data_IF_226427209855
#
_entry.id   IF_226427209855
#
_cell.length_a   1.000
_cell.length_b   1.000
_cell.length_c   1.000
_cell.angle_alpha   90.00
_cell.angle_beta   90.00
_cell.angle_gamma   90.00
#
_symmetry.space_group_name_H-M   'P 1'
#
loop_
_entity.id
_entity.type
_entity.pdbx_description
1 polymer ?
#
# COMPACT_ATOMS: atom_id res chain seq x y z
N UNK A 1 6.34 -22.09 4.84
CA UNK A 1 6.59 -20.67 5.85
C UNK A 1 6.97 -19.68 4.76
N UNK A 2 6.94 -18.81 4.17
CA UNK A 2 7.51 -17.89 2.99
C UNK A 2 8.20 -17.03 3.69
N UNK A 3 9.68 -17.38 3.45
CA UNK A 3 10.79 -16.09 4.41
C UNK A 3 10.94 -15.14 3.08
N UNK A 4 11.65 -14.00 3.49
CA UNK A 4 11.85 -12.44 2.33
C UNK A 4 12.21 -13.09 1.15
N UNK A 5 12.58 -13.96 1.10
CA UNK A 5 13.20 -14.42 -1.06
C UNK A 5 11.87 -14.95 -1.51
N UNK A 6 10.93 -15.54 -0.76
CA UNK A 6 10.02 -15.50 -1.60
C UNK A 6 8.71 -14.25 -1.64
N UNK A 7 8.64 -13.67 -0.88
CA UNK A 7 8.00 -12.27 -0.30
C UNK A 7 8.43 -11.50 -1.76
N UNK A 8 9.63 -11.36 -1.99
CA UNK A 8 10.78 -10.56 -2.80
C UNK A 8 10.18 -11.21 -4.46
N UNK A 9 10.27 -12.42 -4.48
CA UNK A 9 10.07 -13.05 -5.61
C UNK A 9 8.51 -12.85 -6.35
N UNK A 10 7.59 -12.65 -5.23
CA UNK A 10 6.36 -12.40 -5.03
C UNK A 10 5.98 -10.63 -5.62
N UNK A 11 6.95 -9.54 -5.36
CA UNK A 11 6.90 -8.18 -5.64
C UNK A 11 7.52 -8.29 -7.22
N UNK A 12 8.24 -8.88 -7.39
CA UNK A 12 8.74 -9.32 -9.15
C UNK A 12 8.05 -9.57 -9.72
N UNK A 13 6.57 -10.40 -9.12
CA UNK A 13 5.39 -10.89 -10.14
C UNK A 13 6.24 -11.43 -11.38
N UNK A 14 5.44 -11.10 -12.57
CA UNK A 14 5.99 -11.20 -14.15
C UNK A 14 6.58 -10.90 -14.54
N UNK A 15 7.34 -9.45 -13.88
CA UNK A 15 8.56 -8.83 -14.47
C UNK A 15 9.96 -9.52 -14.49
N UNK A 16 10.58 -9.09 -14.98
CA UNK A 16 12.30 -9.36 -14.61
C UNK A 16 12.59 -8.65 -13.58
N UNK A 17 13.74 -10.11 -13.13
CA UNK A 17 14.92 -8.97 -11.90
C UNK A 17 15.50 -8.18 -12.29
N UNK A 18 15.75 -7.97 -13.60
CA UNK A 18 16.40 -6.49 -14.01
C UNK A 18 15.47 -5.60 -14.17
N UNK A 19 14.29 -5.53 -14.63
CA UNK A 19 13.05 -4.30 -14.08
C UNK A 19 13.18 -3.84 -12.97
N UNK A 20 12.89 -5.17 -12.01
CA UNK A 20 12.60 -4.92 -10.46
C UNK A 20 13.53 -4.24 -9.95
N UNK A 21 14.69 -4.67 -10.09
CA UNK A 21 16.40 -3.86 -9.56
C UNK A 21 16.25 -2.50 -10.01
N UNK A 22 16.33 -2.04 -11.13
CA UNK A 22 15.79 -0.71 -11.40
C UNK A 22 15.20 0.42 -10.69
N UNK A 23 13.54 -0.32 -10.56
CA UNK A 23 12.71 -0.02 -9.95
C UNK A 23 12.70 0.34 -8.41
N UNK A 24 13.76 -0.46 -7.66
CA UNK A 24 13.81 -0.01 -6.42
C UNK A 24 15.35 0.52 -6.14
N UNK A 25 16.16 0.75 -7.43
CA UNK A 25 17.45 1.46 -6.90
C UNK A 25 18.56 0.62 -6.68
N UNK A 26 18.79 -0.61 -6.91
CA UNK A 26 19.72 -1.67 -6.44
C UNK A 26 20.50 -2.48 -7.88
N UNK A 27 21.61 -3.06 -7.06
CA UNK A 27 22.01 -3.76 -8.56
C UNK A 27 20.97 -5.77 -8.91
N UNK A 28 20.90 -5.89 -9.97
CA UNK A 28 20.17 -7.01 -9.83
C UNK A 28 21.17 -8.14 -9.91
N UNK A 29 22.32 -8.16 -9.83
CA UNK A 29 23.00 -8.95 -8.80
C UNK A 29 23.01 -9.60 -7.19
N UNK A 30 22.56 -8.50 -6.43
CA UNK A 30 22.24 -8.07 -5.56
C UNK A 30 20.57 -8.35 -4.88
N UNK A 31 19.63 -7.99 -6.21
CA UNK A 31 18.38 -8.36 -6.33
C UNK A 31 18.64 -10.10 -6.06
N UNK A 32 19.50 -10.75 -6.90
CA UNK A 32 19.59 -12.03 -6.92
C UNK A 32 20.11 -12.96 -6.27
N UNK A 33 21.11 -12.09 -5.22
CA UNK A 33 21.59 -12.64 -4.06
C UNK A 33 20.43 -12.99 -3.03
N UNK A 34 19.42 -11.89 -2.68
CA UNK A 34 18.29 -12.14 -1.95
C UNK A 34 17.43 -13.15 -2.26
N UNK A 35 16.91 -13.46 -3.73
CA UNK A 35 16.14 -14.25 -4.10
C UNK A 35 16.28 -15.82 -3.56
N UNK A 36 18.35 -15.64 -3.44
CA UNK A 36 18.73 -17.29 -3.13
C UNK A 36 18.91 -17.28 -1.60
N UNK A 37 18.25 -16.40 -1.01
CA UNK A 37 18.13 -16.48 0.90
C UNK A 37 18.96 -15.76 1.80
N UNK A 38 19.83 -14.75 1.06
CA UNK A 38 20.49 -14.06 1.56
C UNK A 38 19.33 -12.61 2.50
N UNK A 39 19.54 -12.24 3.63
CA UNK A 39 18.73 -11.42 4.27
C UNK A 39 19.20 -9.96 3.88
N UNK A 40 18.61 -8.35 3.85
CA UNK A 40 19.00 -7.35 3.58
C UNK A 40 19.59 -6.59 4.53
N UNK A 41 20.19 -5.36 5.00
CA UNK A 41 20.49 -4.70 5.98
C UNK A 41 18.77 -3.98 6.22
N UNK A 42 19.07 -3.31 6.92
CA UNK A 42 17.03 -2.71 7.25
C UNK A 42 17.06 -1.44 6.53
N UNK A 43 18.68 -1.12 6.10
CA UNK A 43 18.62 0.28 5.01
C UNK A 43 17.90 -0.40 3.61
N UNK A 44 18.60 -1.04 3.14
CA UNK A 44 18.46 -1.92 1.74
C UNK A 44 16.69 -2.32 1.78
N UNK A 45 16.40 -3.38 3.22
CA UNK A 45 14.90 -3.64 3.27
C UNK A 45 13.77 -2.26 2.64
N UNK A 46 14.48 -1.67 3.59
CA UNK A 46 13.05 -0.08 3.50
C UNK A 46 13.72 0.57 2.02
N UNK A 47 14.32 0.52 1.17
CA UNK A 47 14.82 1.09 0.10
C UNK A 47 13.72 -0.03 -0.81
N UNK A 48 13.44 -1.64 -1.17
CA UNK A 48 13.01 -2.20 -1.98
C UNK A 48 11.32 -2.04 -1.07
N UNK A 49 11.42 -1.60 -0.01
CA UNK A 49 9.73 -1.36 0.39
C UNK A 49 9.17 -0.47 -0.31
N UNK A 50 10.13 0.74 -0.14
CA UNK A 50 9.34 2.17 -0.99
C UNK A 50 9.67 1.97 -2.38
N UNK A 51 11.12 1.00 -2.54
CA UNK A 51 10.70 1.27 -4.52
C UNK A 51 9.01 0.07 -4.91
N UNK A 52 8.97 -0.96 -4.30
CA UNK A 52 8.29 -2.08 -4.39
C UNK A 52 6.89 -1.53 -4.11
N UNK A 53 6.79 -0.24 -3.41
CA UNK A 53 5.29 0.44 -2.88
C UNK A 53 4.93 -0.91 -1.75
N UNK A 54 5.61 -1.26 -0.88
CA UNK A 54 5.03 -2.20 0.67
C UNK A 54 5.47 -1.76 1.47
N UNK A 55 4.64 -2.21 2.89
CA UNK A 55 5.43 -1.76 4.25
C UNK A 55 6.91 -2.55 4.47
N UNK A 56 7.72 -2.08 5.06
CA UNK A 56 8.84 -2.69 5.59
C UNK A 56 8.42 -3.88 6.65
N UNK A 57 7.52 -4.05 7.22
CA UNK A 57 7.19 -5.03 8.26
C UNK A 57 6.56 -5.78 7.20
N UNK A 58 5.84 -6.08 6.45
CA UNK A 58 5.24 -6.97 5.14
C UNK A 58 6.07 -7.61 4.77
N UNK A 59 7.30 -6.80 4.01
CA UNK A 59 9.03 -6.91 3.32
C UNK A 59 9.24 -8.27 4.39
N UNK A 60 9.28 -7.95 5.66
CA UNK A 60 10.29 -8.51 6.65
C UNK A 60 9.28 -9.73 7.31
N UNK A 61 8.37 -10.04 7.51
CA UNK A 61 7.43 -10.42 8.58
C UNK A 61 6.37 -11.92 7.27
N UNK A 62 5.80 -10.68 6.52
CA UNK A 62 4.06 -11.21 5.63
C UNK A 62 3.12 -10.43 6.38
N UNK A 63 3.77 -9.54 7.69
CA UNK A 63 2.32 -9.14 8.47
C UNK A 63 2.64 -7.54 8.00
N UNK A 64 1.32 -7.20 7.42
CA UNK A 64 1.30 -5.51 7.67
C UNK A 64 1.22 -5.33 5.89
N UNK A 65 1.06 -4.10 5.11
CA UNK A 65 0.37 -3.66 4.27
C UNK A 65 1.39 -4.14 2.81
N UNK A 66 0.89 -4.93 1.61
CA UNK A 66 0.95 -4.39 0.50
C UNK A 66 0.69 -2.88 -0.15
N UNK A 67 1.02 -2.07 -0.79
CA UNK A 67 1.36 -0.74 -1.18
C UNK A 67 1.25 0.64 -0.11
N UNK A 68 2.52 0.41 0.18
CA UNK A 68 2.42 1.35 1.37
C UNK A 68 2.37 3.20 0.67
N UNK A 69 1.98 3.06 -0.51
CA UNK A 69 1.36 4.58 -0.88
C UNK A 69 0.41 4.45 -1.74
N UNK A 70 -0.31 3.35 -2.12
CA UNK A 70 -1.84 3.47 -2.20
C UNK A 70 -2.47 3.52 -0.93
N UNK A 71 -3.31 4.41 -1.24
CA UNK A 71 -4.19 4.38 0.12
C UNK A 71 -5.08 3.35 0.22
N UNK A 72 -5.20 2.19 0.43
CA UNK A 72 -5.94 0.88 -0.02
C UNK A 72 -6.97 1.20 1.03
N UNK A 73 -7.85 1.33 1.34
CA UNK A 73 -9.17 0.92 1.88
C UNK A 73 -9.08 -0.46 1.79
N UNK A 74 -8.26 -1.24 3.12
CA UNK A 74 -8.79 -2.77 3.70
C UNK A 74 -10.48 -2.44 3.56
N UNK A 75 -10.84 -3.51 2.80
CA UNK A 75 -12.36 -3.61 2.88
C UNK A 75 -13.00 -5.10 3.54
N UNK A 76 -12.64 -5.37 4.31
CA UNK A 76 -12.95 -6.56 5.17
C UNK A 76 -13.03 -5.53 6.42
N UNK A 77 -11.99 -5.21 6.24
CA UNK A 77 -11.79 -3.58 7.90
C UNK A 77 -13.46 -2.97 7.46
N UNK A 78 -13.20 -2.13 6.47
CA UNK A 78 -14.49 -1.47 5.93
C UNK A 78 -16.07 -2.23 6.09
N UNK A 79 -16.35 -3.42 5.74
CA UNK A 79 -17.30 -4.29 5.90
C UNK A 79 -17.62 -4.27 7.36
N UNK A 80 -16.69 -4.60 8.15
CA UNK A 80 -16.95 -5.26 9.16
C UNK A 80 -16.95 -3.49 10.35
N UNK A 81 -16.03 -2.92 9.97
CA UNK A 81 -16.85 -1.35 10.48
C UNK A 81 -17.88 -0.97 10.32
N UNK A 82 -18.34 -1.25 9.07
CA UNK A 82 -19.87 -0.81 8.88
C UNK A 82 -21.29 -1.80 9.32
N UNK A 83 -20.73 -3.05 9.78
CA UNK A 83 -21.12 -3.44 10.59
C UNK A 83 -21.78 -3.29 11.81
N UNK A 84 -20.33 -3.13 12.59
CA UNK A 84 -20.87 -2.47 13.68
C UNK A 84 -21.25 -1.08 13.84
N UNK A 85 -21.04 -0.56 12.77
CA UNK A 85 -22.18 1.16 12.82
C UNK A 85 -23.48 0.72 12.77
N UNK A 86 -23.87 -0.25 11.83
CA UNK A 86 -25.38 -1.09 12.05
C UNK A 86 -25.88 -1.60 13.48
N UNK A 87 -24.54 -2.17 14.18
CA UNK A 87 -25.26 -2.40 15.33
C UNK A 87 -25.41 -1.37 16.37
N UNK A 88 -25.01 -0.72 16.25
CA UNK A 88 -25.06 0.66 17.42
C UNK A 88 -26.22 1.98 16.58
N UNK A 89 -26.78 1.94 15.43
CA UNK A 89 -27.47 2.66 14.60
C UNK A 89 -28.39 2.22 13.63
N UNK A 90 -29.21 1.29 14.33
CA UNK A 90 -29.86 0.53 12.87
C UNK A 90 -30.84 0.90 12.31
N UNK A 91 -31.40 0.66 10.95
CA UNK A 91 -31.52 1.46 10.50
C UNK A 91 -31.42 2.67 9.70
N UNK A 92 -30.11 3.27 9.93
CA UNK A 92 -29.61 4.01 8.88
C UNK A 92 -29.07 3.57 7.85
N UNK A 93 -29.54 4.15 6.65
CA UNK A 93 -29.09 3.90 5.49
C UNK A 93 -27.31 4.19 5.57
N UNK A 94 -26.94 2.98 4.89
CA UNK A 94 -25.18 3.29 4.42
C UNK A 94 -25.08 3.87 3.07
N UNK A 95 -23.93 3.99 2.82
CA UNK A 95 -23.85 4.51 1.90
C UNK A 95 -23.15 2.94 1.10
N UNK A 96 -22.78 2.88 0.11
CA UNK A 96 -22.67 1.96 -0.75
C UNK A 96 -20.74 1.49 -0.61
N UNK A 97 -20.59 0.17 -0.66
CA UNK A 97 -19.45 0.06 -0.59
C UNK A 97 -18.36 0.83 -1.21
N UNK A 98 -18.21 0.89 -2.44
CA UNK A 98 -17.68 1.76 -3.50
C UNK A 98 -17.81 3.12 -3.25
N UNK A 99 -18.45 4.02 -2.56
CA UNK A 99 -19.03 4.94 -2.27
C UNK A 99 -17.90 5.18 -0.80
N UNK A 100 -17.72 4.19 0.22
CA UNK A 100 -16.95 4.53 1.84
C UNK A 100 -15.50 4.17 1.27
N UNK A 101 -15.09 2.86 0.30
CA UNK A 101 -13.92 2.76 -0.16
C UNK A 101 -13.19 4.11 -1.19
N UNK A 102 -14.16 5.15 -1.88
CA UNK A 102 -13.72 6.26 -2.09
C UNK A 102 -13.41 7.31 -1.43
N UNK A 103 -14.98 7.46 -0.45
CA UNK A 103 -14.39 8.13 0.41
C UNK A 103 -13.45 7.53 1.79
N UNK A 104 -12.72 7.30 2.10
CA UNK A 104 -11.70 6.21 2.81
C UNK A 104 -10.55 6.82 1.91
N UNK A 105 -10.59 6.58 0.86
CA UNK A 105 -9.10 7.27 -0.31
C UNK A 105 -9.07 8.24 0.24
N UNK A 106 -9.89 9.20 -0.23
CA UNK A 106 -9.71 10.80 -0.08
C UNK A 106 -9.55 10.93 1.08
N UNK A 107 -10.28 10.32 2.46
CA UNK A 107 -9.38 10.96 3.56
C UNK A 107 -8.19 10.52 4.23
N UNK A 108 -8.01 9.49 3.59
CA UNK A 108 -6.49 8.91 3.73
C UNK A 108 -5.48 9.89 3.02
N UNK A 109 -5.77 10.22 1.66
CA UNK A 109 -5.12 11.57 0.83
C UNK A 109 -4.78 12.75 1.49
N UNK A 110 -6.31 12.82 1.79
CA UNK A 110 -6.24 14.46 2.69
C UNK A 110 -5.06 14.74 4.33
N UNK A 111 -5.31 12.89 4.52
CA UNK A 111 -4.44 13.06 6.01
C UNK A 111 -2.53 13.12 6.02
N UNK A 112 -2.66 12.83 4.79
CA UNK A 112 -1.18 12.20 4.50
C UNK A 112 -0.58 13.32 3.61
N UNK A 113 -1.01 13.91 2.82
CA UNK A 113 -1.01 15.14 2.11
C UNK A 113 -0.95 16.75 2.02
N UNK A 114 -1.13 16.76 3.41
CA UNK A 114 -1.55 18.42 3.84
C UNK A 114 -0.27 19.46 3.34
N UNK A 115 -0.78 20.36 3.39
CA UNK A 115 0.14 21.54 2.80
C UNK A 115 1.04 21.81 4.03
N UNK A 116 2.59 22.56 3.35
CA UNK A 116 3.50 22.65 4.69
C UNK A 116 3.08 23.67 5.64
N UNK A 117 1.82 23.96 5.69
CA UNK A 117 0.93 25.14 6.27
C UNK A 117 0.29 24.35 7.49
N UNK A 118 0.29 22.64 7.20
CA UNK A 118 -0.70 22.08 7.93
C UNK A 118 -1.72 21.85 7.47
N UNK A 119 -2.57 22.46 6.57
CA UNK A 119 -4.02 23.12 5.78
C UNK A 119 -3.75 21.78 4.66
N UNK A 120 -5.51 21.70 4.43
CA UNK A 120 -5.73 20.20 3.82
C UNK A 120 -6.08 21.11 2.01
N UNK A 121 -4.56 20.10 1.53
CA UNK A 121 -4.95 20.51 0.17
C UNK A 121 -6.00 19.74 -0.76
N UNK A 122 -6.86 20.69 -0.74
CA UNK A 122 -8.34 20.16 -1.20
C UNK A 122 -8.07 19.91 -2.71
N UNK A 123 -7.20 20.85 -3.44
CA UNK A 123 -6.79 20.87 -5.08
C UNK A 123 -6.18 19.91 -5.40
N UNK A 124 -5.04 19.25 -4.86
CA UNK A 124 -4.57 17.84 -4.82
C UNK A 124 -5.12 16.93 -4.47
N UNK A 125 -6.22 16.90 -3.92
CA UNK A 125 -6.94 15.77 -3.83
C UNK A 125 -8.15 15.41 -4.46
N UNK A 126 -8.66 16.81 -5.73
CA UNK A 126 -9.27 16.48 -6.44
C UNK A 126 -8.85 15.83 -7.87
N UNK A 127 -7.62 16.23 -7.88
CA UNK A 127 -6.71 15.54 -8.88
C UNK A 127 -6.16 14.35 -8.62
N UNK A 128 -6.22 13.39 -7.39
CA UNK A 128 -6.41 12.00 -6.72
C UNK A 128 -7.26 11.38 -7.67
N UNK A 129 -8.68 11.89 -6.94
CA UNK A 129 -10.11 11.54 -7.28
C UNK A 129 -9.40 11.60 -8.85
N UNK A 130 -9.30 12.24 -9.66
CA UNK A 130 -9.68 11.91 -11.25
C UNK A 130 -9.04 10.54 -11.55
N UNK A 131 -7.69 10.01 -10.93
CA UNK A 131 -7.20 8.88 -11.30
C UNK A 131 -8.10 7.29 -10.25
N UNK A 132 -9.00 7.74 -9.07
CA UNK A 132 -9.32 6.62 -8.83
C UNK A 132 -10.32 6.20 -9.72
N UNK A 133 -10.92 6.98 -10.77
CA UNK A 133 -12.46 6.70 -11.31
C UNK A 133 -11.70 6.06 -12.43
N UNK A 134 -10.98 5.70 -12.75
CA UNK A 134 -9.92 4.93 -14.13
C UNK A 134 -9.59 3.80 -13.50
N UNK A 135 -9.20 3.31 -12.68
CA UNK A 135 -8.49 2.19 -11.99
C UNK A 135 -9.90 1.15 -11.56
#
# INVERSE_FOLDING_TARGET
MEGFAARLQSLIGEGSVSAFARKVGLSEALIRKYLKGAEPGLGKANQIAMGANCSLEWLATGCGYLYRQAEVVDRDALVAAGSLVQETRPGKPMPDEEQLVTLLAYYQFLRSHKQADGFLDLARAREFGRHLAEA
#
